data_IF_387808091736
#
_entry.id   IF_387808091736
#
_cell.length_a   1.000
_cell.length_b   1.000
_cell.length_c   1.000
_cell.angle_alpha   90.00
_cell.angle_beta   90.00
_cell.angle_gamma   90.00
#
_symmetry.space_group_name_H-M   'P 1'
#
loop_
_entity.id
_entity.type
_entity.pdbx_description
1 polymer ?
#
# COMPACT_ATOMS: atom_id res chain seq x y z
N UNK A 1 -27.22 62.65 -26.22
CA UNK A 1 -25.21 62.76 -24.55
C UNK A 1 -25.36 61.84 -23.62
N UNK A 2 -24.53 61.23 -24.05
CA UNK A 2 -24.05 60.11 -22.80
C UNK A 2 -25.37 58.84 -21.57
N UNK A 3 -24.45 57.72 -22.52
CA UNK A 3 -25.02 56.88 -21.48
C UNK A 3 -25.26 56.55 -20.18
N UNK A 4 -25.61 55.37 -19.63
CA UNK A 4 -24.79 54.65 -18.59
C UNK A 4 -25.08 53.16 -18.45
N UNK A 5 -24.26 52.55 -18.55
CA UNK A 5 -24.18 51.19 -18.70
C UNK A 5 -24.42 50.20 -17.41
N UNK A 6 -26.03 49.38 -17.55
CA UNK A 6 -26.10 48.46 -16.45
C UNK A 6 -24.34 47.78 -16.66
N UNK A 7 -23.65 47.43 -15.67
CA UNK A 7 -22.51 46.48 -15.20
C UNK A 7 -22.88 45.45 -14.95
N UNK A 8 -23.23 44.09 -15.53
CA UNK A 8 -23.47 42.78 -15.00
C UNK A 8 -21.88 41.97 -14.89
N UNK A 9 -22.30 41.73 -13.47
CA UNK A 9 -21.15 40.95 -13.37
C UNK A 9 -21.18 39.88 -13.36
N UNK A 10 -19.82 39.45 -14.51
CA UNK A 10 -20.18 38.01 -14.77
C UNK A 10 -19.74 37.10 -13.36
N UNK A 11 -20.57 36.06 -12.87
CA UNK A 11 -20.44 35.03 -11.93
C UNK A 11 -19.15 34.35 -12.50
N UNK A 12 -18.01 34.12 -12.20
CA UNK A 12 -17.14 33.47 -12.28
C UNK A 12 -17.37 31.96 -11.39
N UNK A 13 -18.28 31.46 -12.03
CA UNK A 13 -18.45 30.43 -11.68
C UNK A 13 -17.17 29.21 -11.57
N UNK A 14 -17.11 29.42 -9.46
CA UNK A 14 -16.02 28.63 -9.05
C UNK A 14 -16.17 27.06 -9.97
N UNK A 15 -15.15 26.31 -10.32
CA UNK A 15 -15.34 24.93 -10.44
C UNK A 15 -14.56 24.64 -9.54
N UNK A 16 -15.96 23.13 -8.92
CA UNK A 16 -15.35 22.96 -8.03
C UNK A 16 -14.00 21.51 -7.96
N UNK A 17 -13.13 22.64 -7.25
CA UNK A 17 -12.14 21.89 -7.09
C UNK A 17 -12.28 20.24 -7.07
N UNK A 18 -11.98 19.85 -8.20
CA UNK A 18 -12.09 17.98 -7.88
C UNK A 18 -11.09 17.26 -7.01
N UNK A 19 -11.20 17.13 -6.18
CA UNK A 19 -10.78 15.90 -5.00
C UNK A 19 -9.79 15.37 -6.23
N UNK A 20 -8.41 15.63 -5.81
CA UNK A 20 -7.15 14.93 -6.62
C UNK A 20 -7.12 13.57 -5.52
N UNK A 21 -7.92 12.45 -5.99
CA UNK A 21 -8.32 11.26 -5.07
C UNK A 21 -7.08 10.81 -5.97
N UNK A 22 -5.84 11.11 -4.63
CA UNK A 22 -4.54 9.95 -4.68
C UNK A 22 -5.42 8.70 -4.87
N UNK A 23 -5.91 7.79 -5.67
CA UNK A 23 -6.75 6.58 -5.74
C UNK A 23 -5.53 5.34 -6.20
N UNK A 24 -4.81 5.39 -5.05
CA UNK A 24 -3.68 4.20 -5.11
C UNK A 24 -4.99 2.94 -5.72
N UNK A 25 -4.24 2.14 -6.25
CA UNK A 25 -4.75 1.33 -7.18
C UNK A 25 -5.81 0.92 -6.36
N UNK A 26 -7.02 0.10 -6.31
CA UNK A 26 -7.48 -0.84 -5.62
C UNK A 26 -6.86 -2.14 -5.68
N UNK A 27 -5.31 -2.44 -4.90
CA UNK A 27 -4.67 -3.56 -4.77
C UNK A 27 -4.83 -3.81 -3.11
N UNK A 28 -4.09 -4.76 -3.07
CA UNK A 28 -4.38 -5.78 -2.06
C UNK A 28 -4.09 -4.51 -1.12
N UNK A 29 -5.77 -4.65 0.09
CA UNK A 29 -5.57 -4.08 1.46
C UNK A 29 -4.61 -4.34 2.27
N UNK A 30 -4.35 -3.15 3.31
CA UNK A 30 -3.16 -3.11 3.90
C UNK A 30 -3.07 -4.74 4.77
N UNK A 31 -4.41 -5.40 5.84
CA UNK A 31 -4.80 -6.71 6.00
C UNK A 31 -4.50 -7.43 4.78
N UNK A 32 -4.56 -7.43 4.31
CA UNK A 32 -4.37 -8.82 3.02
C UNK A 32 -2.98 -8.80 3.05
N UNK A 33 -2.12 -7.67 3.05
CA UNK A 33 -1.17 -7.76 2.67
C UNK A 33 -0.07 -8.32 3.76
N UNK A 34 -0.74 -8.20 4.90
CA UNK A 34 -0.49 -8.55 6.78
C UNK A 34 -0.24 -10.66 6.02
N UNK A 35 -1.65 -10.53 5.76
CA UNK A 35 -2.32 -12.19 6.02
C UNK A 35 -1.12 -12.52 4.81
N UNK A 36 -0.78 -12.36 3.69
CA UNK A 36 0.11 -12.64 2.84
C UNK A 36 1.37 -12.80 3.21
N UNK A 37 2.18 -11.94 4.13
CA UNK A 37 3.35 -11.76 4.24
C UNK A 37 3.36 -12.86 5.72
N UNK A 38 2.22 -13.43 6.54
CA UNK A 38 2.60 -14.20 7.30
C UNK A 38 2.22 -15.39 6.77
N UNK A 39 1.90 -15.64 5.68
CA UNK A 39 1.76 -17.07 4.91
C UNK A 39 3.09 -17.09 4.25
N UNK A 40 3.86 -16.17 3.51
CA UNK A 40 5.12 -16.35 2.73
C UNK A 40 6.01 -16.53 4.25
N UNK A 41 6.91 -16.33 5.47
CA UNK A 41 6.96 -16.19 6.70
C UNK A 41 7.02 -17.42 6.69
N UNK A 42 5.56 -18.27 6.99
CA UNK A 42 5.87 -19.70 7.13
C UNK A 42 5.56 -20.42 6.13
N UNK A 43 5.83 -20.30 4.81
CA UNK A 43 6.41 -20.76 3.48
C UNK A 43 7.84 -20.81 3.83
N UNK A 44 8.28 -19.90 4.16
CA UNK A 44 9.93 -19.46 4.46
C UNK A 44 10.75 -19.13 3.57
N UNK A 45 9.59 -18.34 2.83
CA UNK A 45 9.85 -17.62 1.36
C UNK A 45 10.76 -16.35 1.56
N UNK A 46 10.61 -15.65 3.07
CA UNK A 46 10.83 -14.55 3.53
C UNK A 46 12.55 -14.07 3.25
N UNK A 47 13.25 -13.52 2.72
CA UNK A 47 14.64 -13.38 2.60
C UNK A 47 15.10 -12.54 4.29
N UNK A 48 16.15 -13.17 4.79
CA UNK A 48 16.68 -13.36 5.84
C UNK A 48 17.71 -11.92 5.57
N UNK A 49 18.41 -11.51 4.35
CA UNK A 49 19.09 -10.60 4.21
C UNK A 49 19.30 -10.10 2.50
N UNK A 50 18.99 -9.02 2.19
CA UNK A 50 19.15 -8.09 1.39
C UNK A 50 19.85 -8.30 0.01
N UNK A 51 20.73 -9.44 -0.03
CA UNK A 51 21.31 -9.72 -1.15
C UNK A 51 21.16 -11.28 -1.34
N UNK A 52 20.13 -12.04 -0.56
CA UNK A 52 19.44 -13.48 -0.82
C UNK A 52 17.84 -13.32 -1.56
N UNK A 53 17.86 -12.33 -2.64
CA UNK A 53 16.61 -12.08 -3.23
C UNK A 53 16.93 -12.76 -4.60
N UNK A 54 15.98 -14.01 -5.10
CA UNK A 54 15.19 -14.28 -4.29
C UNK A 54 15.83 -15.93 -3.35
N UNK A 55 15.35 -16.49 -2.52
CA UNK A 55 15.84 -17.22 -1.14
C UNK A 55 16.30 -18.13 -2.22
N UNK A 56 17.34 -19.24 -2.22
CA UNK A 56 17.22 -20.39 -2.74
C UNK A 56 16.36 -21.21 -1.94
N UNK A 57 16.63 -22.79 -2.30
CA UNK A 57 15.63 -24.12 -2.06
C UNK A 57 16.21 -24.37 -0.82
N UNK A 58 17.73 -24.37 -0.02
CA UNK A 58 18.38 -24.62 0.84
C UNK A 58 17.78 -23.73 1.72
N UNK A 59 17.79 -22.53 1.79
CA UNK A 59 17.39 -21.07 2.88
C UNK A 59 15.96 -21.22 2.78
N UNK A 60 15.26 -21.52 1.80
CA UNK A 60 13.83 -21.68 2.24
C UNK A 60 13.16 -22.63 3.00
N UNK A 61 13.85 -23.70 3.16
CA UNK A 61 13.78 -25.28 3.93
C UNK A 61 14.15 -24.55 5.54
N UNK A 62 15.37 -23.80 6.08
CA UNK A 62 16.22 -23.54 6.82
C UNK A 62 15.11 -22.10 7.41
N UNK A 63 14.67 -21.63 6.90
CA UNK A 63 14.11 -20.61 6.87
C UNK A 63 12.74 -20.88 7.60
N UNK A 64 12.23 -22.12 6.98
CA UNK A 64 10.47 -22.65 8.01
C UNK A 64 10.96 -23.22 8.99
N UNK A 65 12.41 -23.80 9.29
CA UNK A 65 12.74 -24.48 10.06
C UNK A 65 12.61 -23.26 11.25
N UNK A 66 13.33 -22.29 11.19
CA UNK A 66 13.72 -21.45 11.94
C UNK A 66 12.13 -20.45 12.44
N UNK A 67 10.90 -20.45 11.62
CA UNK A 67 10.29 -19.62 12.12
C UNK A 67 9.09 -20.55 12.46
N UNK A 68 9.10 -22.05 12.21
CA UNK A 68 8.95 -22.91 13.32
C UNK A 68 9.26 -22.94 14.83
N UNK A 69 10.04 -22.51 14.71
CA UNK A 69 10.48 -22.50 15.82
C UNK A 69 10.39 -21.18 17.01
N UNK A 70 10.45 -20.12 16.05
CA UNK A 70 10.06 -18.72 16.20
C UNK A 70 9.44 -18.18 15.57
N UNK A 71 7.99 -17.77 16.22
CA UNK A 71 6.91 -16.80 15.76
C UNK A 71 7.05 -15.51 16.27
N UNK A 72 7.41 -14.80 15.32
CA UNK A 72 7.89 -13.19 15.78
C UNK A 72 6.74 -12.44 16.17
N UNK A 73 6.90 -11.69 16.41
CA UNK A 73 5.61 -10.88 17.75
C UNK A 73 4.48 -9.75 16.75
N UNK A 74 5.37 -9.57 15.91
CA UNK A 74 4.36 -8.89 14.74
C UNK A 74 3.24 -9.88 13.60
N UNK A 75 3.69 -11.50 13.42
CA UNK A 75 2.79 -12.24 13.01
C UNK A 75 1.95 -12.93 14.08
N UNK A 76 2.32 -12.70 15.57
CA UNK A 76 0.92 -13.23 16.26
C UNK A 76 0.23 -12.13 16.36
N UNK A 77 0.57 -10.85 15.89
CA UNK A 77 -0.62 -9.46 16.44
C UNK A 77 -1.75 -9.72 15.30
N UNK A 78 -2.60 -10.30 15.39
CA UNK A 78 -3.75 -10.20 14.45
C UNK A 78 -5.14 -10.16 15.31
#
# INVERSE_FOLDING_TARGET
MASSASSTRGAAAVAPASPSGNSAPSGMTREQVRQELIRAYHDGLLPTSNHDYPPGPETIARNKELHSLREPVWAAQH
#
